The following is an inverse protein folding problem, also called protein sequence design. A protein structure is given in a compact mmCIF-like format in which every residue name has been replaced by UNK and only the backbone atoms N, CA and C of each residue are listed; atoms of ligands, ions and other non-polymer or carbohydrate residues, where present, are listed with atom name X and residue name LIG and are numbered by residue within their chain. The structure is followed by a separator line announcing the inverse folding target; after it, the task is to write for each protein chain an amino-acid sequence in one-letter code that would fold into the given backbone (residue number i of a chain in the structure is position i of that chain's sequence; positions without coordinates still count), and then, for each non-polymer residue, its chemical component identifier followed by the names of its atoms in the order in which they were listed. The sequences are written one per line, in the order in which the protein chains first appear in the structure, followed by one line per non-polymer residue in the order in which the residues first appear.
data_IF_305841287056
#
_entry.id   IF_305841287056
#
_cell.length_a   1.000
_cell.length_b   1.000
_cell.length_c   1.000
_cell.angle_alpha   90.00
_cell.angle_beta   90.00
_cell.angle_gamma   90.00
#
_symmetry.space_group_name_H-M   'P 1'
#
loop_
_entity.id
_entity.type
_entity.pdbx_description
1 polymer ?
#
# COMPACT_ATOMS: atom_id res chain seq x y z
N UNK A 1 14.73 -4.26 10.21
CA UNK A 1 14.66 -5.32 9.08
C UNK A 1 13.55 -6.26 9.26
N UNK A 2 12.85 -7.04 8.58
CA UNK A 2 12.17 -8.87 8.72
C UNK A 2 13.40 -9.96 9.55
N UNK A 3 13.02 -10.38 10.22
CA UNK A 3 13.88 -11.63 10.73
C UNK A 3 13.55 -12.47 9.64
N UNK A 4 14.45 -13.14 9.23
CA UNK A 4 14.57 -13.85 7.37
C UNK A 4 15.70 -14.09 7.34
N UNK A 5 15.83 -15.68 6.83
CA UNK A 5 16.98 -16.45 6.68
C UNK A 5 18.12 -15.60 6.02
N UNK A 6 17.96 -15.54 5.00
CA UNK A 6 18.27 -14.19 3.74
C UNK A 6 19.08 -13.10 4.50
N UNK A 7 18.70 -12.74 5.76
CA UNK A 7 19.06 -10.91 6.23
C UNK A 7 19.88 -11.60 7.39
N UNK A 8 21.45 -12.30 7.06
CA UNK A 8 22.36 -12.63 7.84
C UNK A 8 23.37 -11.11 7.89
N UNK A 9 23.60 -11.10 9.07
CA UNK A 9 24.35 -9.87 9.43
C UNK A 9 25.93 -10.62 10.13
N UNK A 10 25.92 -11.60 10.12
CA UNK A 10 26.87 -12.28 11.44
C UNK A 10 27.96 -11.91 10.56
N UNK A 11 28.43 -11.53 9.97
CA UNK A 11 30.10 -11.07 9.11
C UNK A 11 30.00 -9.76 7.96
N UNK A 12 28.89 -8.92 8.48
CA UNK A 12 28.82 -7.81 7.76
C UNK A 12 29.46 -6.38 8.73
N UNK A 13 30.62 -6.05 8.38
CA UNK A 13 31.33 -5.02 9.06
C UNK A 13 30.48 -3.55 8.05
N UNK A 14 29.46 -2.85 9.18
CA UNK A 14 29.16 -1.61 8.56
C UNK A 14 29.48 -0.89 9.13
N UNK A 15 29.90 0.44 8.56
CA UNK A 15 30.69 1.67 8.93
C UNK A 15 29.65 2.78 9.33
N UNK A 16 28.48 2.85 8.63
CA UNK A 16 27.59 3.58 8.33
C UNK A 16 26.01 3.46 8.62
N UNK A 17 25.97 1.87 8.83
CA UNK A 17 24.26 1.62 8.96
C UNK A 17 24.04 0.89 10.09
N UNK A 18 23.69 1.37 10.98
CA UNK A 18 22.92 0.68 12.20
C UNK A 18 21.97 -0.75 11.80
N UNK A 19 22.07 -1.88 11.33
CA UNK A 19 20.79 -2.57 11.50
C UNK A 19 19.83 -3.39 12.69
N UNK A 20 19.26 -2.98 13.00
CA UNK A 20 18.08 -3.17 14.41
C UNK A 20 16.50 -4.73 13.74
N UNK A 21 17.02 -5.60 13.97
CA UNK A 21 16.49 -6.65 13.73
C UNK A 21 14.90 -6.52 14.72
N UNK A 22 13.81 -6.77 14.26
CA UNK A 22 12.38 -6.08 14.47
C UNK A 22 12.33 -7.73 15.72
N UNK A 23 11.64 -7.39 16.72
CA UNK A 23 11.16 -8.87 17.86
C UNK A 23 10.44 -9.86 16.47
N UNK A 24 10.43 -11.00 16.77
CA UNK A 24 9.91 -11.84 16.26
C UNK A 24 8.21 -12.03 16.64
N UNK A 25 7.62 -12.14 15.80
CA UNK A 25 6.11 -11.85 15.62
C UNK A 25 5.48 -10.34 15.74
N UNK A 26 6.42 -9.49 15.01
CA UNK A 26 6.15 -8.09 14.73
C UNK A 26 5.83 -7.48 13.91
N UNK A 27 5.79 -8.00 12.51
CA UNK A 27 5.85 -8.11 11.53
C UNK A 27 4.85 -6.49 10.65
N UNK A 28 3.51 -7.57 10.58
CA UNK A 28 2.53 -6.50 10.65
C UNK A 28 2.18 -5.59 10.90
N UNK A 29 2.49 -5.15 12.30
CA UNK A 29 2.01 -4.09 12.95
C UNK A 29 3.83 -2.92 13.62
N UNK A 30 4.59 -3.14 13.08
CA UNK A 30 5.74 -2.29 12.78
C UNK A 30 6.96 -2.23 11.86
N UNK A 31 6.24 -2.99 10.93
CA UNK A 31 6.99 -2.68 9.08
C UNK A 31 5.86 -1.75 8.27
N UNK A 32 6.61 -0.33 7.83
CA UNK A 32 6.05 0.57 7.59
C UNK A 32 5.49 -0.32 6.11
N UNK A 33 6.07 -0.81 5.67
CA UNK A 33 5.78 -1.65 4.36
C UNK A 33 4.73 -2.54 3.94
N UNK A 34 4.02 -3.10 5.37
CA UNK A 34 3.26 -3.56 5.52
C UNK A 34 2.03 -3.06 6.41
N UNK A 35 2.28 -1.54 7.16
CA UNK A 35 1.13 -1.18 7.63
C UNK A 35 0.74 -0.54 6.74
N UNK A 36 0.75 0.20 5.13
CA UNK A 36 0.19 0.55 4.03
C UNK A 36 0.68 0.60 2.82
N UNK A 37 2.22 0.11 2.59
CA UNK A 37 2.60 1.18 1.35
C UNK A 37 2.97 -0.06 0.32
N UNK A 38 2.76 -1.51 0.77
CA UNK A 38 2.18 -2.54 -0.35
C UNK A 38 0.85 -2.83 -0.42
N UNK A 39 -0.42 -2.21 0.27
CA UNK A 39 -1.23 -1.83 -0.14
C UNK A 39 -1.95 -0.62 -0.84
N UNK A 40 -1.42 0.57 -1.13
CA UNK A 40 -1.40 1.94 -1.94
C UNK A 40 -0.89 1.25 -2.85
N UNK A 41 0.69 0.54 -3.18
CA UNK A 41 0.85 0.02 -4.43
C UNK A 41 0.08 -0.68 -4.84
N UNK A 42 -0.36 -2.12 -4.48
CA UNK A 42 -1.01 -2.68 -4.99
C UNK A 42 -2.06 -2.76 -5.75
N UNK A 43 -3.18 -1.57 -5.25
CA UNK A 43 -3.93 -0.95 -5.81
C UNK A 43 -3.99 -0.02 -7.05
N UNK A 44 -2.77 0.29 -6.93
CA UNK A 44 -1.97 1.86 -8.28
C UNK A 44 -2.06 0.55 -8.80
N UNK A 45 -1.06 -0.58 -9.33
CA UNK A 45 -0.95 -1.27 -9.61
C UNK A 45 -2.41 -2.48 -10.52
N UNK A 46 -3.12 -2.64 -9.71
CA UNK A 46 -4.64 -3.40 -10.04
C UNK A 46 -5.39 -2.17 -10.86
N UNK A 47 -5.21 -1.17 -10.58
CA UNK A 47 -5.91 -0.36 -11.41
C UNK A 47 -5.98 -0.42 -12.36
N UNK A 48 -3.92 -0.03 -13.07
CA UNK A 48 -3.64 -0.28 -14.41
C UNK A 48 -3.88 -1.85 -14.84
N UNK A 49 -3.70 -2.19 -14.47
CA UNK A 49 -4.09 -3.92 -14.96
C UNK A 49 -5.46 -4.11 -15.34
N UNK A 50 -6.32 -3.46 -14.39
CA UNK A 50 -7.94 -3.60 -14.87
C UNK A 50 -7.85 -2.91 -15.88
N UNK A 51 -7.73 -1.58 -16.27
CA UNK A 51 -7.74 -0.88 -17.54
C UNK A 51 -6.86 -1.08 -18.58
N UNK A 52 -5.80 -2.39 -18.75
CA UNK A 52 -5.43 -2.81 -19.51
C UNK A 52 -6.55 -4.48 -20.41
N UNK A 53 -6.93 -4.89 -19.03
CA UNK A 53 -8.10 -5.34 -19.25
C UNK A 53 -9.05 -5.25 -20.23
N UNK A 54 -9.91 -3.94 -19.96
CA UNK A 54 -10.86 -3.44 -20.96
C UNK A 54 -10.23 -3.03 -22.03
N UNK A 55 -9.23 -2.29 -22.21
CA UNK A 55 -8.38 -1.91 -23.19
C UNK A 55 -8.31 -3.27 -24.39
N UNK A 56 -8.09 -4.57 -23.62
CA UNK A 56 -7.98 -5.72 -24.72
C UNK A 56 -8.95 -6.20 -24.67
N UNK A 57 -10.48 -6.18 -24.04
CA UNK A 57 -11.62 -6.42 -24.24
C UNK A 57 -12.25 -5.68 -25.82
N UNK A 58 -12.02 -4.02 -25.27
CA UNK A 58 -12.59 -3.75 -26.29
C UNK A 58 -11.81 -3.77 -27.93
N UNK A 59 -10.63 -4.35 -27.86
CA UNK A 59 -9.94 -4.90 -28.76
C UNK A 59 -10.37 -6.55 -29.31
N UNK A 60 -10.96 -6.94 -28.84
CA UNK A 60 -11.46 -8.80 -29.19
C UNK A 60 -10.66 -9.77 -28.46
N UNK A 61 -9.18 -9.17 -27.68
CA UNK A 61 -8.23 -10.59 -27.88
C UNK A 61 -9.32 -11.48 -26.85
N UNK A 62 -8.52 -12.41 -27.00
CA UNK A 62 -8.57 -13.68 -26.95
C UNK A 62 -8.06 -14.52 -25.03
N UNK A 63 -7.47 -13.74 -24.91
CA UNK A 63 -6.74 -13.47 -23.41
C UNK A 63 -6.81 -11.90 -22.76
N UNK A 64 -7.51 -11.57 -21.94
CA UNK A 64 -7.89 -10.76 -21.39
C UNK A 64 -6.85 -9.68 -20.15
N UNK A 65 -6.28 -11.40 -19.38
CA UNK A 65 -5.59 -10.94 -18.71
C UNK A 65 -4.04 -10.99 -18.45
N UNK A 66 -3.36 -11.19 -20.07
CA UNK A 66 -1.93 -11.28 -20.35
C UNK A 66 -1.46 -9.79 -20.60
N UNK A 67 -0.05 -10.39 -19.42
CA UNK A 67 0.52 -9.12 -19.43
C UNK A 67 1.99 -9.43 -19.69
N UNK A 68 2.79 -8.74 -20.27
CA UNK A 68 4.54 -9.07 -20.42
C UNK A 68 5.25 -8.39 -19.27
N UNK A 69 6.37 -8.75 -19.41
CA UNK A 69 7.37 -8.73 -18.29
C UNK A 69 7.28 -7.05 -18.18
N UNK A 70 7.79 -6.49 -19.12
CA UNK A 70 8.30 -5.26 -19.38
C UNK A 70 7.00 -4.25 -19.46
N UNK A 71 6.06 -4.27 -19.27
CA UNK A 71 4.81 -3.73 -19.02
C UNK A 71 4.65 -3.95 -17.27
N UNK A 72 4.40 -4.86 -16.69
CA UNK A 72 4.64 -5.23 -15.41
C UNK A 72 5.59 -4.50 -14.83
N UNK A 73 6.85 -4.71 -14.78
CA UNK A 73 7.68 -3.39 -14.57
C UNK A 73 7.46 -1.94 -14.69
N UNK A 74 6.86 -2.00 -15.94
CA UNK A 74 6.81 -0.42 -16.35
C UNK A 74 5.28 0.31 -15.45
N UNK A 75 4.72 -0.92 -15.00
CA UNK A 75 3.15 -0.28 -14.13
C UNK A 75 4.01 -0.27 -12.58
N UNK A 76 5.04 -1.01 -12.42
CA UNK A 76 5.50 -1.06 -11.20
C UNK A 76 6.09 0.32 -10.80
N UNK A 77 6.52 0.78 -11.87
CA UNK A 77 7.07 2.29 -11.34
C UNK A 77 5.83 3.16 -11.29
N UNK A 78 5.14 3.30 -12.61
CA UNK A 78 4.18 4.10 -12.31
C UNK A 78 3.60 3.89 -11.04
N UNK A 79 2.88 2.79 -10.32
CA UNK A 79 2.31 2.86 -9.01
C UNK A 79 3.09 2.83 -7.86
N UNK A 80 4.22 3.03 -8.13
CA UNK A 80 5.18 3.62 -7.18
C UNK A 80 5.13 4.86 -6.97
N UNK A 81 5.31 5.40 -8.11
CA UNK A 81 5.49 7.11 -8.59
C UNK A 81 3.99 7.95 -7.97
N UNK A 82 3.17 6.98 -8.08
CA UNK A 82 1.66 7.95 -7.22
C UNK A 82 1.75 7.51 -5.97
N UNK A 83 2.64 7.12 -5.14
CA UNK A 83 2.65 7.12 -3.41
C UNK A 83 3.69 8.05 -3.21
N UNK A 84 2.69 9.09 -2.72
CA UNK A 84 3.14 10.56 -2.29
C UNK A 84 4.26 10.13 -0.83
N UNK A 85 4.72 11.12 -0.85
CA UNK A 85 5.95 11.29 0.06
C UNK A 85 5.36 11.30 1.62
N UNK A 86 3.92 11.78 1.55
CA UNK A 86 3.31 12.11 2.77
C UNK A 86 2.90 10.94 3.59
N UNK A 87 2.11 10.60 1.94
CA UNK A 87 1.35 8.80 2.92
C UNK A 87 2.94 7.95 3.15
N UNK A 88 4.19 7.56 2.81
CA UNK A 88 5.00 7.02 3.31
C UNK A 88 5.04 7.51 4.69
N UNK A 89 5.29 9.42 4.78
CA UNK A 89 5.71 9.59 6.59
C UNK A 89 4.77 9.10 7.17
N UNK A 90 3.32 9.04 6.70
CA UNK A 90 2.36 9.10 7.27
C UNK A 90 2.10 7.21 7.74
N UNK A 91 2.55 6.93 6.75
CA UNK A 91 2.31 5.18 7.17
C UNK A 91 3.90 4.62 7.89
N UNK A 92 4.76 5.41 8.25
CA UNK A 92 6.10 5.35 9.11
C UNK A 92 6.03 6.20 10.21
N UNK A 93 4.58 6.91 10.97
CA UNK A 93 4.65 7.27 11.65
C UNK A 93 3.41 6.15 12.61
N UNK A 94 3.05 5.75 12.10
CA UNK A 94 1.75 4.50 12.20
C UNK A 94 2.63 3.06 13.10
N UNK A 95 4.19 3.14 12.43
CA UNK A 95 4.62 2.05 13.23
C UNK A 95 5.55 2.78 14.48
N UNK A 96 5.70 3.71 14.81
CA UNK A 96 5.63 4.48 16.13
C UNK A 96 7.76 4.14 16.05
N UNK A 97 8.51 3.90 15.24
CA UNK A 97 9.16 3.66 14.91
C UNK A 97 10.40 5.14 14.80
N UNK A 98 9.32 6.43 14.60
CA UNK A 98 9.68 7.49 14.47
C UNK A 98 9.92 8.48 15.87
N UNK A 99 9.15 7.44 16.65
CA UNK A 99 9.41 8.48 17.85
C UNK A 99 10.42 7.98 18.43
N UNK A 100 11.37 8.70 18.79
CA UNK A 100 12.68 8.55 19.45
C UNK A 100 12.21 8.04 20.76
N UNK A 101 13.56 7.58 21.51
CA UNK A 101 14.00 7.83 23.18
C UNK A 101 13.66 9.26 23.29
N UNK A 102 12.29 9.53 23.56
CA UNK A 102 12.42 10.92 24.81
C UNK A 102 13.51 10.45 26.13
N UNK A 103 14.50 11.41 25.07
CA UNK A 103 16.01 11.32 26.55
C UNK A 103 15.29 11.91 27.49
N UNK A 104 15.21 11.22 28.91
CA UNK A 104 15.17 12.25 30.01
C UNK A 104 15.20 13.39 30.25
N UNK A 105 14.23 14.39 29.25
CA UNK A 105 14.30 15.86 29.87
C UNK A 105 14.45 16.22 31.04
N UNK A 106 15.72 16.91 31.83
CA UNK A 106 15.93 17.42 33.27
C UNK A 106 14.74 18.30 32.60
N UNK A 107 13.69 18.30 34.04
CA UNK A 107 12.76 19.12 34.43
C UNK A 107 13.09 20.70 34.49
N UNK A 108 12.05 21.60 33.85
CA UNK A 108 11.71 22.86 34.13
C UNK A 108 10.30 23.26 33.66
N UNK A 109 9.49 23.51 34.07
CA UNK A 109 8.46 23.52 33.72
C UNK A 109 8.10 24.64 33.06
N UNK A 110 6.88 25.25 31.82
CA UNK A 110 5.76 25.69 32.59
C UNK A 110 4.64 26.14 31.21
N UNK A 111 3.76 26.50 31.22
CA UNK A 111 2.91 26.57 30.21
C UNK A 111 2.20 26.03 29.62
N UNK A 112 0.39 25.62 29.57
CA UNK A 112 -0.26 25.03 28.28
C UNK A 112 -0.30 26.42 27.60
N UNK A 113 -0.38 25.75 26.24
CA UNK A 113 -0.68 26.98 25.08
C UNK A 113 -0.64 25.79 24.22
N UNK A 114 -2.27 25.76 23.23
CA UNK A 114 -2.55 24.85 22.29
C UNK A 114 -1.88 25.30 21.27
N UNK A 115 -1.48 24.45 20.26
CA UNK A 115 -0.85 23.93 19.56
C UNK A 115 -1.99 23.62 18.31
N UNK A 116 -2.54 23.94 18.01
CA UNK A 116 -3.36 23.32 16.79
C UNK A 116 -2.94 23.05 15.77
N UNK A 117 -2.43 21.80 15.60
CA UNK A 117 -1.68 20.82 14.72
C UNK A 117 -2.25 20.75 12.77
N UNK A 118 -1.67 21.26 11.67
CA UNK A 118 -2.02 21.71 10.79
C UNK A 118 -1.59 20.21 10.00
N UNK A 119 -2.06 18.93 10.62
CA UNK A 119 -1.53 17.62 10.30
C UNK A 119 -2.68 16.72 9.67
N UNK A 120 -3.95 17.64 9.70
CA UNK A 120 -5.38 16.78 9.47
C UNK A 120 -5.63 17.12 7.80
N UNK A 121 -5.39 18.16 7.42
CA UNK A 121 -5.56 18.02 5.71
C UNK A 121 -4.96 17.81 4.76
N UNK A 122 -3.62 17.49 4.91
CA UNK A 122 -2.52 16.34 4.12
C UNK A 122 -3.06 14.68 4.21
N UNK A 123 -3.45 14.70 5.27
CA UNK A 123 -4.11 13.42 5.40
C UNK A 123 -5.33 13.02 4.62
N UNK A 124 -6.09 14.20 4.79
CA UNK A 124 -7.41 13.74 4.04
C UNK A 124 -7.74 14.19 2.88
N UNK A 125 -6.39 14.86 2.44
CA UNK A 125 -6.64 14.62 0.70
C UNK A 125 -5.86 13.49 -0.12
N UNK A 126 -4.94 12.42 0.95
CA UNK A 126 -4.06 11.27 0.19
C UNK A 126 -5.46 10.46 0.65
N UNK A 127 -6.31 10.17 1.65
CA UNK A 127 -7.68 9.61 1.82
C UNK A 127 -8.30 9.45 0.35
N UNK A 128 -8.77 10.90 0.13
CA UNK A 128 -9.64 11.33 -0.92
C UNK A 128 -9.35 10.14 -1.88
N UNK A 129 -7.93 10.47 -2.42
CA UNK A 129 -7.15 9.98 -3.81
C UNK A 129 -7.32 8.53 -3.11
N UNK A 130 -6.80 7.87 -2.98
CA UNK A 130 -7.23 6.45 -2.43
C UNK A 130 -8.75 5.90 -2.54
N UNK A 131 -9.41 6.54 -2.01
CA UNK A 131 -11.12 6.34 -2.52
C UNK A 131 -11.24 6.37 -3.60
N UNK A 132 -10.72 7.38 -4.10
CA UNK A 132 -10.77 8.06 -5.98
C UNK A 132 -10.61 7.09 -6.44
N UNK A 133 -9.91 6.37 -6.52
CA UNK A 133 -8.78 5.06 -6.98
C UNK A 133 -9.22 3.59 -7.14
N UNK A 134 -9.91 3.63 -5.67
CA UNK A 134 -11.19 2.17 -5.10
C UNK A 134 -12.31 2.66 -6.64
N UNK A 135 -13.29 3.46 -6.20
CA UNK A 135 -14.30 3.84 -6.98
C UNK A 135 -13.65 3.96 -8.42
N UNK A 136 -12.95 4.02 -9.06
CA UNK A 136 -12.44 3.70 -10.49
C UNK A 136 -12.46 2.62 -10.70
N UNK A 137 -11.79 1.63 -9.83
CA UNK A 137 -11.34 0.22 -9.88
C UNK A 137 -12.71 -0.59 -10.09
N UNK A 138 -13.91 -0.30 -9.16
CA UNK A 138 -15.02 -0.63 -8.82
C UNK A 138 -15.99 -0.29 -10.28
N UNK A 139 -15.85 0.69 -10.58
CA UNK A 139 -16.72 1.06 -12.06
C UNK A 139 -15.81 0.66 -13.38
N UNK A 140 -14.54 -0.19 -13.03
CA UNK A 140 -13.60 -1.03 -14.38
C UNK A 140 -14.04 -2.40 -14.35
N UNK A 141 -14.83 -2.73 -13.03
CA UNK A 141 -14.95 -4.32 -12.93
C UNK A 141 -16.68 -4.27 -13.14
N UNK A 142 -17.51 -3.09 -12.66
CA UNK A 142 -18.69 -3.15 -12.91
C UNK A 142 -19.04 -3.07 -14.62
N UNK A 143 -17.99 -2.74 -15.09
CA UNK A 143 -18.20 -2.65 -16.82
C UNK A 143 -17.84 -3.71 -17.27
N UNK A 144 -17.08 -4.69 -17.07
CA UNK A 144 -16.38 -5.96 -17.30
C UNK A 144 -17.38 -6.59 -17.07
N UNK A 145 -17.98 -6.64 -15.88
CA UNK A 145 -19.18 -7.63 -15.36
C UNK A 145 -20.53 -7.51 -16.01
N UNK A 146 -20.54 -6.52 -17.02
CA UNK A 146 -22.36 -5.88 -17.47
C UNK A 146 -21.80 -6.25 -19.10
N UNK A 147 -20.58 -6.40 -19.70
CA UNK A 147 -20.12 -7.15 -20.57
C UNK A 147 -20.05 -8.93 -20.85
N UNK A 148 -19.55 -8.82 -19.86
CA UNK A 148 -19.44 -10.33 -20.00
C UNK A 148 -20.87 -11.21 -19.09
N UNK A 149 -21.76 -10.71 -19.65
CA UNK A 149 -23.28 -11.45 -19.24
C UNK A 149 -23.35 -13.26 -18.90
N UNK A 150 -22.66 -13.72 -19.98
CA UNK A 150 -22.42 -14.70 -19.83
C UNK A 150 -21.49 -15.82 -18.84
N UNK A 151 -20.59 -15.33 -18.10
CA UNK A 151 -20.25 -15.69 -17.09
C UNK A 151 -20.16 -15.60 -15.66
N UNK A 152 -21.63 -15.28 -15.45
CA UNK A 152 -21.83 -14.61 -14.14
C UNK A 152 -22.40 -15.71 -13.10
N UNK A 153 -22.29 -17.28 -13.50
CA UNK A 153 -23.27 -18.21 -12.50
C UNK A 153 -21.82 -18.90 -11.94
N UNK A 154 -20.36 -18.43 -12.42
CA UNK A 154 -18.65 -19.21 -11.84
C UNK A 154 -18.79 -18.01 -10.40
N UNK A 155 -18.56 -16.70 -10.96
CA UNK A 155 -17.74 -15.83 -10.28
C UNK A 155 -18.30 -15.44 -8.96
N UNK A 156 -19.32 -15.31 -8.72
CA UNK A 156 -20.33 -15.10 -7.63
C UNK A 156 -19.45 -15.84 -6.10
N UNK A 157 -18.79 -16.75 -6.76
CA UNK A 157 -18.38 -17.61 -5.23
C UNK A 157 -16.83 -16.89 -4.87
N UNK A 158 -16.17 -16.64 -6.01
CA UNK A 158 -14.79 -15.47 -5.73
C UNK A 158 -14.76 -14.12 -5.21
N UNK A 159 -16.09 -13.69 -5.89
CA UNK A 159 -16.26 -12.56 -5.32
C UNK A 159 -16.69 -11.80 -3.48
N UNK A 160 -17.01 -12.81 -2.95
CA UNK A 160 -17.59 -13.11 -1.98
C UNK A 160 -16.56 -13.93 -0.99
N UNK A 161 -15.28 -14.41 -1.20
CA UNK A 161 -14.31 -14.54 -0.84
C UNK A 161 -13.40 -13.51 -0.70
N UNK A 162 -13.03 -12.29 -1.13
CA UNK A 162 -12.26 -11.56 -1.37
C UNK A 162 -13.12 -10.25 -0.93
N UNK A 163 -14.33 -10.14 -0.30
CA UNK A 163 -14.48 -9.34 0.37
C UNK A 163 -14.59 -9.79 2.46
N UNK A 164 -13.92 -10.60 2.67
CA UNK A 164 -14.02 -11.38 3.51
C UNK A 164 -12.27 -11.00 4.38
N UNK A 165 -11.92 -10.74 3.19
CA UNK A 165 -10.17 -10.81 3.41
C UNK A 165 -9.69 -9.17 3.54
N UNK A 166 -10.63 -8.26 3.28
CA UNK A 166 -10.62 -6.50 3.50
C UNK A 166 -10.62 -6.14 4.63
N UNK A 167 -11.37 -6.93 5.24
CA UNK A 167 -12.23 -6.53 6.95
C UNK A 167 -10.77 -7.02 8.00
N UNK A 168 -9.78 -7.78 7.93
CA UNK A 168 -9.63 -8.72 8.83
C UNK A 168 -7.75 -7.99 8.81
#
# INVERSE_FOLDING_TARGET
MVNAPSHVTLDLVLTNVTVQALPPNTTSKVQSMDTGIIATFKRHYRRLHLQNVLDRDDAGAADLYKVDQVTAMRWSLIAWSKISSTTNANRFKHTGLMNGPTLPAVEAGASAGDIQLPVQQDADLVYQEEQEVEKDMESILQRLLLRNRCLLRHCSIQLMRSRRCMRS
#
